data_IF_806528332955
#
_entry.id   IF_806528332955
#
_cell.length_a   1.000
_cell.length_b   1.000
_cell.length_c   1.000
_cell.angle_alpha   90.00
_cell.angle_beta   90.00
_cell.angle_gamma   90.00
#
_symmetry.space_group_name_H-M   'P 1'
#
loop_
_entity.id
_entity.type
_entity.pdbx_description
1 polymer ?
#
# COMPACT_ATOMS: atom_id res chain seq x y z
N UNK A 1 33.57 -29.74 27.27
CA UNK A 1 33.63 -30.08 25.76
C UNK A 1 32.28 -30.56 24.99
N UNK A 2 32.40 -30.79 23.32
CA UNK A 2 32.13 -29.39 22.89
C UNK A 2 29.97 -29.28 22.54
N UNK A 3 29.79 -28.27 22.11
CA UNK A 3 29.65 -27.85 20.80
C UNK A 3 28.74 -26.25 20.62
N UNK A 4 29.35 -24.95 20.68
CA UNK A 4 29.90 -24.01 19.28
C UNK A 4 28.66 -24.24 18.52
N UNK A 5 28.82 -22.88 18.07
CA UNK A 5 27.92 -22.75 16.58
C UNK A 5 26.84 -22.79 15.92
N UNK A 6 26.21 -21.45 16.36
CA UNK A 6 24.90 -20.99 15.55
C UNK A 6 24.65 -19.26 15.55
N UNK A 7 25.86 -18.67 15.41
CA UNK A 7 25.56 -17.03 15.14
C UNK A 7 25.11 -17.29 14.23
N UNK A 8 23.92 -17.08 13.37
CA UNK A 8 23.44 -16.66 12.21
C UNK A 8 24.15 -15.21 11.92
N UNK A 9 25.14 -14.87 11.34
CA UNK A 9 25.38 -14.06 10.83
C UNK A 9 24.43 -13.19 9.49
N UNK A 10 23.00 -13.20 9.62
CA UNK A 10 22.33 -12.39 8.73
C UNK A 10 22.29 -10.74 8.58
N UNK A 11 23.08 -10.58 7.62
CA UNK A 11 23.45 -9.52 7.70
C UNK A 11 23.16 -8.64 7.57
N UNK A 12 23.00 -7.33 8.61
CA UNK A 12 22.42 -6.03 8.95
C UNK A 12 22.60 -4.78 7.66
N UNK A 13 21.55 -5.34 6.71
CA UNK A 13 21.44 -4.63 5.76
C UNK A 13 20.14 -4.54 5.47
N UNK A 14 19.27 -5.72 6.26
CA UNK A 14 17.98 -5.34 6.48
C UNK A 14 17.29 -3.74 6.16
N UNK A 15 17.92 -2.80 7.61
CA UNK A 15 17.47 -1.96 7.67
C UNK A 15 17.79 -0.45 6.96
N UNK A 16 18.26 -0.90 5.58
CA UNK A 16 18.59 0.38 4.84
C UNK A 16 17.58 0.55 3.73
N UNK A 17 17.05 -1.06 3.34
CA UNK A 17 16.38 -0.95 2.33
C UNK A 17 15.25 -0.40 2.11
N UNK A 18 14.21 -0.59 3.27
CA UNK A 18 13.11 0.23 3.49
C UNK A 18 13.18 1.34 3.23
N UNK A 19 14.12 2.11 3.95
CA UNK A 19 14.08 3.45 3.78
C UNK A 19 14.52 3.88 2.39
N UNK A 20 15.33 3.17 1.70
CA UNK A 20 16.21 3.74 0.53
C UNK A 20 14.77 3.36 -0.31
N UNK A 21 13.86 2.16 -0.59
CA UNK A 21 13.05 1.96 -1.64
C UNK A 21 11.57 3.25 -1.42
N UNK A 22 11.49 3.66 0.01
CA UNK A 22 10.67 4.66 0.01
C UNK A 22 11.09 6.40 -0.27
N UNK A 23 12.17 6.32 -0.11
CA UNK A 23 13.18 7.46 -0.60
C UNK A 23 12.83 7.81 -1.68
N UNK A 24 13.69 6.49 -3.03
CA UNK A 24 13.37 5.98 -4.15
C UNK A 24 11.65 6.43 -4.46
N UNK A 25 10.60 6.33 -3.72
CA UNK A 25 9.33 6.52 -4.38
C UNK A 25 9.10 8.13 -4.48
N UNK A 26 9.38 8.87 -2.99
CA UNK A 26 9.37 10.00 -2.53
C UNK A 26 9.76 10.95 -4.06
N UNK A 27 11.43 10.51 -4.42
CA UNK A 27 12.00 11.34 -5.72
C UNK A 27 11.32 10.84 -6.92
N UNK A 28 10.85 10.06 -7.26
CA UNK A 28 10.02 9.50 -8.48
C UNK A 28 8.68 10.33 -8.68
N UNK A 29 8.19 10.39 -7.40
CA UNK A 29 6.83 10.99 -7.55
C UNK A 29 7.14 12.96 -7.37
N UNK A 30 8.04 13.02 -6.71
CA UNK A 30 8.74 14.71 -6.95
C UNK A 30 9.33 15.00 -8.33
N UNK A 31 9.62 14.54 -8.74
CA UNK A 31 10.26 14.20 -10.15
C UNK A 31 9.21 14.47 -11.39
N UNK A 32 8.52 13.44 -11.19
CA UNK A 32 6.86 13.32 -11.79
C UNK A 32 6.19 14.54 -11.80
N UNK A 33 5.91 15.05 -10.58
CA UNK A 33 5.19 16.33 -10.29
C UNK A 33 6.14 17.79 -10.68
N UNK A 34 7.23 17.87 -10.77
CA UNK A 34 7.93 18.81 -10.78
C UNK A 34 8.36 19.11 -12.37
N UNK A 35 8.76 18.34 -12.87
CA UNK A 35 9.53 17.98 -14.20
C UNK A 35 8.80 16.92 -14.98
N UNK A 36 7.56 16.40 -14.85
CA UNK A 36 6.76 15.71 -15.59
C UNK A 36 7.61 14.53 -15.79
N UNK A 37 8.20 13.67 -14.97
CA UNK A 37 8.90 12.49 -15.18
C UNK A 37 8.36 10.92 -15.17
N UNK A 38 8.20 10.16 -16.07
CA UNK A 38 7.25 9.09 -16.19
C UNK A 38 6.86 8.58 -14.24
N UNK A 39 5.48 8.29 -14.19
CA UNK A 39 5.38 8.08 -12.82
C UNK A 39 5.47 6.50 -12.50
N UNK A 40 6.49 5.95 -12.17
CA UNK A 40 7.15 4.79 -11.44
C UNK A 40 6.39 4.27 -9.97
N UNK A 41 6.03 4.76 -9.42
CA UNK A 41 4.86 4.66 -8.47
C UNK A 41 5.01 2.78 -8.13
N UNK A 42 4.23 2.74 -9.34
CA UNK A 42 3.35 1.53 -9.05
C UNK A 42 4.61 0.58 -9.13
N UNK A 43 5.49 0.03 -9.87
CA UNK A 43 6.56 -0.63 -10.10
C UNK A 43 7.03 -0.43 -8.78
N UNK A 44 8.07 0.50 -8.55
CA UNK A 44 8.91 1.08 -7.07
C UNK A 44 7.66 0.28 -5.94
N UNK A 45 6.82 0.48 -5.68
CA UNK A 45 5.82 -0.01 -4.79
C UNK A 45 5.94 -1.78 -4.82
N UNK A 46 5.89 -2.21 -6.36
CA UNK A 46 5.96 -3.91 -6.32
C UNK A 46 7.37 -4.63 -6.11
N UNK A 47 8.39 -3.58 -6.16
CA UNK A 47 10.13 -4.36 -5.62
C UNK A 47 9.85 -5.08 -4.57
N UNK A 48 9.51 -5.00 -3.50
CA UNK A 48 9.18 -5.87 -2.13
C UNK A 48 9.41 -7.30 -2.51
N UNK A 49 8.34 -7.41 -3.99
CA UNK A 49 7.80 -8.75 -4.39
C UNK A 49 9.27 -9.55 -4.69
N UNK A 50 10.13 -8.86 -5.09
CA UNK A 50 10.95 -9.75 -5.19
C UNK A 50 11.89 -10.64 -4.27
N UNK A 51 11.76 -10.20 -2.78
CA UNK A 51 12.43 -10.57 -1.73
C UNK A 51 11.57 -10.27 -0.73
N UNK A 52 10.46 -10.18 -0.58
CA UNK A 52 9.53 -10.49 0.64
C UNK A 52 9.05 -11.98 0.80
N UNK A 53 8.80 -12.44 2.45
CA UNK A 53 8.28 -13.33 2.45
C UNK A 53 6.93 -13.77 2.25
N UNK A 54 6.54 -15.07 1.79
CA UNK A 54 5.39 -15.29 1.18
C UNK A 54 4.22 -15.24 2.50
N UNK A 55 4.70 -15.31 3.49
CA UNK A 55 3.86 -15.49 4.73
C UNK A 55 3.50 -14.28 5.23
N UNK A 56 3.89 -13.18 4.42
CA UNK A 56 3.52 -11.50 4.41
C UNK A 56 2.10 -11.50 4.16
N UNK A 57 1.94 -12.11 3.02
CA UNK A 57 0.88 -12.09 2.19
C UNK A 57 -0.29 -12.60 3.01
N UNK A 58 -0.28 -14.04 3.50
CA UNK A 58 -1.61 -14.41 4.32
C UNK A 58 -2.38 -15.19 3.39
N UNK A 59 -1.34 -15.42 2.37
CA UNK A 59 -2.59 -16.09 1.45
C UNK A 59 -3.59 -17.46 2.46
N UNK A 60 -3.15 -17.56 3.31
CA UNK A 60 -4.18 -19.24 4.05
C UNK A 60 -5.02 -18.32 4.71
N UNK A 61 -4.64 -17.03 5.10
CA UNK A 61 -5.70 -16.66 5.78
C UNK A 61 -7.44 -16.43 5.38
N UNK A 62 -8.62 -16.81 6.50
CA UNK A 62 -9.80 -17.11 5.80
C UNK A 62 -10.41 -16.02 5.45
N UNK A 63 -9.80 -14.70 5.94
CA UNK A 63 -10.35 -13.32 5.20
C UNK A 63 -10.17 -13.20 3.89
N UNK A 64 -9.68 -13.88 2.82
CA UNK A 64 -9.27 -14.13 1.85
C UNK A 64 -10.57 -14.63 1.17
N UNK A 65 -11.45 -15.21 1.56
CA UNK A 65 -12.89 -15.08 0.93
C UNK A 65 -13.75 -14.21 0.58
N UNK A 66 -13.49 -12.91 1.42
CA UNK A 66 -13.81 -11.73 0.77
C UNK A 66 -13.25 -11.17 -0.36
N UNK A 67 -12.18 -12.00 -1.14
CA UNK A 67 -12.11 -11.62 -2.50
C UNK A 67 -12.87 -11.93 -3.46
N UNK A 68 -13.78 -12.94 -3.27
CA UNK A 68 -15.01 -12.96 -3.57
C UNK A 68 -15.92 -11.95 -4.10
N UNK A 69 -15.76 -10.76 -3.59
CA UNK A 69 -16.55 -8.82 -3.71
C UNK A 69 -16.04 -8.63 -4.68
N UNK A 70 -14.91 -8.51 -5.58
CA UNK A 70 -13.89 -8.35 -6.71
C UNK A 70 -14.71 -8.09 -7.96
N UNK A 71 -15.67 -8.97 -7.99
CA UNK A 71 -16.49 -9.42 -9.31
C UNK A 71 -17.76 -7.80 -8.83
N UNK A 72 -18.07 -7.39 -7.69
CA UNK A 72 -19.02 -6.34 -7.20
C UNK A 72 -18.25 -5.01 -7.60
N UNK A 73 -17.16 -5.10 -7.25
CA UNK A 73 -15.94 -3.94 -7.48
C UNK A 73 -16.31 -3.58 -8.50
N UNK A 74 -15.45 -4.57 -9.58
CA UNK A 74 -15.60 -4.26 -11.30
C UNK A 74 -16.72 -4.05 -11.70
N UNK A 75 -18.13 -4.46 -11.19
CA UNK A 75 -19.15 -3.66 -11.80
C UNK A 75 -19.39 -2.44 -11.80
N UNK A 76 -19.10 -1.96 -10.56
CA UNK A 76 -19.19 -0.51 -9.98
C UNK A 76 -18.56 0.42 -10.45
N UNK A 77 -17.20 -0.16 -10.59
CA UNK A 77 -16.53 0.72 -11.58
C UNK A 77 -15.35 0.17 -12.47
N UNK A 78 -16.19 -0.28 -13.96
CA UNK A 78 -15.07 -1.09 -14.90
C UNK A 78 -14.35 -0.50 -15.51
N UNK A 79 -14.42 0.99 -15.12
CA UNK A 79 -13.46 2.06 -16.08
C UNK A 79 -11.90 1.94 -15.24
N UNK A 80 -10.90 1.71 -15.51
CA UNK A 80 -9.73 1.36 -15.21
C UNK A 80 -9.61 0.62 -13.94
N UNK A 81 -10.53 0.03 -13.77
CA UNK A 81 -10.47 -1.16 -12.39
C UNK A 81 -9.26 -1.99 -11.86
N UNK A 82 -8.40 -2.47 -13.15
CA UNK A 82 -7.38 -3.45 -13.19
C UNK A 82 -5.92 -2.22 -12.94
N UNK A 83 -6.01 -0.70 -13.07
CA UNK A 83 -5.34 -0.37 -12.84
C UNK A 83 -5.63 0.28 -11.50
N UNK A 84 -6.51 0.66 -10.94
CA UNK A 84 -6.83 1.03 -9.82
C UNK A 84 -6.36 -0.16 -8.90
N UNK A 85 -6.86 -1.36 -8.83
CA UNK A 85 -6.67 -2.42 -8.20
C UNK A 85 -4.67 -2.66 -8.36
N UNK A 86 -4.09 -2.68 -9.37
CA UNK A 86 -2.76 -3.03 -8.95
C UNK A 86 -2.11 -1.93 -8.69
N UNK A 87 -2.65 -0.71 -8.70
CA UNK A 87 -2.00 0.51 -7.79
C UNK A 87 -2.40 0.53 -5.67
N UNK A 88 -3.77 0.04 -5.60
CA UNK A 88 -4.22 -0.90 -4.69
C UNK A 88 -3.44 -1.65 -3.65
N UNK A 89 -3.05 -2.93 -4.65
CA UNK A 89 -2.07 -3.85 -4.30
C UNK A 89 -0.81 -3.24 -4.41
N UNK A 90 -0.41 -2.91 -4.66
CA UNK A 90 0.70 -2.00 -4.86
C UNK A 90 1.15 -1.68 -3.62
N UNK A 91 0.43 -0.40 -3.27
CA UNK A 91 0.79 0.35 -2.03
C UNK A 91 0.18 -0.26 -0.62
N UNK A 92 -0.66 -1.41 -0.58
CA UNK A 92 -0.63 -2.66 0.86
C UNK A 92 0.18 -3.27 0.57
N UNK A 93 0.76 -3.57 -0.10
CA UNK A 93 1.95 -4.92 -0.38
C UNK A 93 2.99 -3.75 0.41
N UNK A 94 3.27 -2.73 -0.22
CA UNK A 94 4.62 -1.87 -0.04
C UNK A 94 4.28 -1.20 1.83
N UNK A 95 3.67 -0.37 1.79
CA UNK A 95 3.10 0.18 3.45
C UNK A 95 2.55 -1.15 4.18
N UNK A 96 1.76 -2.39 3.97
CA UNK A 96 1.91 -2.89 5.11
C UNK A 96 2.38 -4.30 5.06
N UNK A 97 2.85 -4.95 3.95
CA UNK A 97 3.23 -6.27 3.97
C UNK A 97 4.59 -6.08 4.42
N UNK A 98 5.55 -4.81 3.38
CA UNK A 98 6.85 -4.34 3.44
C UNK A 98 7.20 -3.33 4.33
N UNK A 99 6.66 -1.89 5.40
CA UNK A 99 7.15 -1.35 5.75
C UNK A 99 6.68 -1.44 7.42
N UNK A 100 5.30 -2.10 7.08
CA UNK A 100 4.82 -2.35 8.92
C UNK A 100 6.03 -3.76 9.47
N UNK A 101 6.42 -4.38 8.87
CA UNK A 101 7.69 -5.02 9.65
C UNK A 101 8.93 -4.18 10.56
N UNK A 102 8.70 -2.88 9.97
CA UNK A 102 9.84 -1.91 11.12
C UNK A 102 9.11 -0.73 11.49
N UNK A 103 7.95 -0.41 11.00
CA UNK A 103 7.62 0.85 11.72
C UNK A 103 6.07 0.64 12.17
N UNK A 104 5.56 1.07 13.36
CA UNK A 104 4.15 1.13 13.65
C UNK A 104 3.23 1.85 12.57
N UNK A 105 2.43 1.05 12.56
CA UNK A 105 1.10 1.36 11.86
C UNK A 105 0.66 2.89 11.41
N UNK A 106 0.96 3.44 13.21
CA UNK A 106 0.72 5.06 12.99
C UNK A 106 1.76 5.63 12.31
N UNK A 107 2.64 5.24 12.25
CA UNK A 107 4.18 5.40 11.38
C UNK A 107 4.00 5.56 9.95
N UNK A 108 3.64 4.03 9.18
CA UNK A 108 3.07 3.78 8.35
C UNK A 108 2.35 4.78 7.70
N UNK A 109 1.09 4.77 8.35
CA UNK A 109 0.12 5.53 7.82
C UNK A 109 0.38 7.36 7.49
N UNK A 110 0.89 7.58 8.19
CA UNK A 110 1.55 9.20 8.15
C UNK A 110 2.74 9.14 6.89
N UNK A 111 3.49 7.78 6.36
CA UNK A 111 4.48 7.87 5.50
C UNK A 111 3.65 7.41 4.21
N UNK A 112 2.28 6.63 3.92
CA UNK A 112 1.03 6.86 3.26
C UNK A 112 0.79 7.88 2.74
N UNK A 113 0.54 8.92 4.19
CA UNK A 113 -0.21 10.35 3.23
C UNK A 113 0.54 11.15 2.63
N UNK A 114 2.00 10.95 2.83
CA UNK A 114 2.98 11.70 2.13
C UNK A 114 3.41 11.70 0.46
N UNK A 115 3.31 10.30 0.04
CA UNK A 115 3.21 10.57 -1.84
C UNK A 115 1.73 11.07 -1.98
N UNK A 116 0.62 11.32 -1.14
CA UNK A 116 -0.45 11.64 -1.46
C UNK A 116 -0.49 13.28 -1.56
N UNK A 117 0.13 13.56 -0.71
CA UNK A 117 0.22 15.11 -0.15
C UNK A 117 1.45 16.24 -1.57
N UNK A 118 2.39 15.16 -1.85
CA UNK A 118 3.79 15.08 -2.96
C UNK A 118 2.79 15.00 -4.18
N UNK A 119 1.46 14.31 -4.53
CA UNK A 119 0.48 14.76 -6.05
C UNK A 119 -0.09 15.76 -5.84
N UNK A 120 -0.76 15.73 -4.71
CA UNK A 120 -2.11 16.43 -4.69
C UNK A 120 -2.24 17.52 -4.30
N UNK A 121 -1.40 17.56 -3.25
CA UNK A 121 -1.70 19.23 -2.40
C UNK A 121 -2.68 19.47 -1.73
N UNK A 122 -3.86 18.77 -1.55
CA UNK A 122 -5.10 19.39 -1.28
C UNK A 122 -5.16 18.44 0.27
N UNK A 123 -6.35 19.06 0.37
CA UNK A 123 -6.83 18.16 2.32
C UNK A 123 -6.79 16.89 2.14
N UNK A 124 -7.66 16.20 1.23
CA UNK A 124 -7.88 14.95 0.59
C UNK A 124 -6.86 14.04 0.88
N UNK A 125 -5.59 14.57 0.16
CA UNK A 125 -4.77 13.77 0.13
C UNK A 125 -4.14 13.80 1.78
N UNK A 126 -4.16 14.43 2.20
CA UNK A 126 -3.92 14.56 3.78
C UNK A 126 -4.41 13.77 4.92
N UNK A 127 -5.88 13.40 4.28
CA UNK A 127 -6.94 12.87 5.20
C UNK A 127 -6.83 11.08 4.57
N UNK A 128 -6.08 10.76 3.86
CA UNK A 128 -5.61 9.42 3.41
C UNK A 128 -4.42 8.60 4.61
N UNK A 129 -4.26 9.79 5.82
CA UNK A 129 -3.69 9.15 6.65
C UNK A 129 -4.91 8.06 7.51
N UNK A 130 -6.47 8.63 7.73
CA UNK A 130 -6.90 7.52 8.49
C UNK A 130 -7.68 6.58 7.94
N UNK A 131 -8.26 6.39 6.34
CA UNK A 131 -8.06 4.90 6.28
C UNK A 131 -7.15 3.86 5.74
N UNK A 132 -5.65 4.63 5.50
CA UNK A 132 -4.44 3.95 5.70
C UNK A 132 -4.25 3.17 7.23
N UNK A 133 -4.32 3.78 8.48
CA UNK A 133 -4.67 3.36 9.70
C UNK A 133 -5.64 2.41 9.81
N UNK A 134 -6.84 2.53 9.52
CA UNK A 134 -7.55 1.43 9.40
C UNK A 134 -7.39 0.20 9.03
N UNK A 135 -6.50 0.06 7.44
CA UNK A 135 -6.41 -0.73 6.07
C UNK A 135 -5.33 -1.89 7.08
N UNK A 136 -3.95 -0.58 8.14
CA UNK A 136 -2.88 -1.14 8.70
C UNK A 136 -3.57 -2.02 10.04
N UNK A 137 -4.75 -1.46 10.65
CA UNK A 137 -5.24 -2.17 11.40
C UNK A 137 -5.72 -3.60 11.44
N UNK A 138 -6.73 -3.88 10.18
CA UNK A 138 -7.60 -4.61 9.38
C UNK A 138 -6.06 -6.14 9.42
N UNK A 139 -5.12 -5.58 8.33
CA UNK A 139 -4.06 -6.28 7.94
C UNK A 139 -3.09 -6.83 9.52
N UNK A 140 -3.06 -5.94 10.83
CA UNK A 140 -2.66 -6.51 12.01
C UNK A 140 -3.73 -7.77 12.39
N UNK A 141 -4.54 -7.77 12.72
CA UNK A 141 -5.58 -8.41 13.03
C UNK A 141 -5.73 -9.88 12.20
N UNK A 142 -6.10 -9.60 10.74
CA UNK A 142 -6.05 -10.82 10.05
C UNK A 142 -4.95 -11.31 9.10
N UNK A 143 -4.00 -10.83 9.31
CA UNK A 143 -2.83 -11.59 8.84
C UNK A 143 -2.94 -11.33 7.33
N UNK A 144 -4.17 -10.95 6.35
CA UNK A 144 -4.12 -11.02 5.44
C UNK A 144 -3.89 -9.59 4.61
N UNK A 145 -3.08 -9.92 3.18
CA UNK A 145 -2.83 -8.73 2.52
C UNK A 145 -3.93 -8.76 1.42
N UNK A 146 -4.17 -9.85 1.24
CA UNK A 146 -5.86 -9.43 0.44
C UNK A 146 -6.96 -8.96 0.53
N UNK A 147 -7.35 -9.25 1.89
CA UNK A 147 -8.12 -8.25 2.77
C UNK A 147 -8.11 -6.57 2.66
N UNK A 148 -6.86 -6.72 3.15
CA UNK A 148 -6.73 -5.27 3.58
C UNK A 148 -6.38 -4.18 1.72
N UNK A 149 -6.13 -4.89 0.99
CA UNK A 149 -5.95 -4.84 -0.64
C UNK A 149 -7.44 -4.50 -1.24
N UNK A 150 -8.34 -5.63 -0.50
CA UNK A 150 -9.65 -5.21 -1.01
C UNK A 150 -10.48 -4.17 0.07
N UNK A 151 -10.34 -3.63 0.88
CA UNK A 151 -10.86 -2.80 1.80
C UNK A 151 -10.19 -1.19 1.15
N UNK A 152 -8.61 -1.35 0.90
CA UNK A 152 -8.34 -0.35 0.06
C UNK A 152 -9.10 -0.12 -1.36
N UNK A 153 -9.29 -0.87 -2.04
CA UNK A 153 -9.48 -0.72 -3.56
C UNK A 153 -11.17 -0.65 -3.40
N UNK A 154 -11.78 -1.22 -2.35
CA UNK A 154 -13.44 -0.89 -2.44
C UNK A 154 -13.38 0.80 -1.99
N UNK A 155 -12.99 1.19 -1.48
CA UNK A 155 -12.48 2.50 -0.63
C UNK A 155 -12.16 3.99 -1.81
N UNK A 156 -11.40 3.44 -3.16
CA UNK A 156 -11.21 4.10 -4.09
C UNK A 156 -12.07 4.30 -4.75
N UNK A 157 -13.02 2.84 -5.24
CA UNK A 157 -14.13 2.81 -6.02
C UNK A 157 -15.36 3.50 -5.38
N UNK A 158 -15.63 3.34 -4.04
CA UNK A 158 -16.90 4.70 -3.69
C UNK A 158 -16.20 5.45 -3.54
N UNK A 159 -15.18 6.27 -3.73
CA UNK A 159 -14.76 7.61 -3.72
C UNK A 159 -15.10 8.36 -5.41
N UNK A 160 -14.69 7.14 -5.93
CA UNK A 160 -14.63 7.54 -7.35
C UNK A 160 -16.33 7.69 -7.96
N UNK A 161 -16.65 6.31 -7.78
CA UNK A 161 -18.68 6.07 -8.53
C UNK A 161 -19.13 7.26 -7.47
N UNK A 162 -18.83 7.52 -6.09
CA UNK A 162 -20.13 8.07 -4.85
C UNK A 162 -19.62 9.40 -4.55
N UNK A 163 -18.11 9.53 -4.37
CA UNK A 163 -18.07 10.69 -3.32
C UNK A 163 -17.80 11.88 -4.57
N UNK A 164 -16.86 11.88 -5.60
CA UNK A 164 -16.03 12.83 -6.21
C UNK A 164 -17.33 13.70 -7.24
N UNK A 165 -18.37 12.39 -7.56
CA UNK A 165 -19.44 13.51 -8.25
C UNK A 165 -20.32 14.60 -7.83
N UNK A 166 -20.57 13.88 -6.38
CA UNK A 166 -21.03 15.10 -5.55
C UNK A 166 -20.02 15.73 -4.83
N UNK A 167 -19.03 16.03 -4.75
CA UNK A 167 -18.29 16.66 -4.22
C UNK A 167 -17.89 18.26 -5.16
N UNK A 168 -17.57 17.90 -6.47
CA UNK A 168 -17.83 18.21 -7.56
C UNK A 168 -18.87 18.68 -8.50
N UNK A 169 -20.18 17.52 -8.61
CA UNK A 169 -21.14 18.19 -9.41
C UNK A 169 -22.10 18.76 -8.36
N UNK A 170 -21.63 20.36 -7.33
CA UNK A 170 -22.80 21.08 -7.35
C UNK A 170 -24.48 21.24 -8.01
N UNK A 171 -25.22 20.91 -7.76
CA UNK A 171 -26.18 21.87 -8.18
C UNK A 171 -25.46 23.26 -7.19
#
# INVERSE_FOLDING_TARGET
MPSTTGRRGGLSIKGSTELLLYGLLLINLTLHRLYGFPNLSTALLLLPLAFLPSERFGLRSRWNVNLLLLPFLYILYPQGFFSLALQAFAEELFFRAYLMQRFSNLAVSALFALPHIILYTDIWSVLTFFPSLFYGYVYQKTGSLGFAFLLHLASNVLWLSFLIPYVHGGH
#
